data_IF_608684107784
#
_entry.id   IF_608684107784
#
_cell.length_a   1.000
_cell.length_b   1.000
_cell.length_c   1.000
_cell.angle_alpha   90.00
_cell.angle_beta   90.00
_cell.angle_gamma   90.00
#
_symmetry.space_group_name_H-M   'P 1'
#
loop_
_entity.id
_entity.type
_entity.pdbx_description
1 polymer ?
#
# COMPACT_ATOMS: atom_id res chain seq x y z
N UNK A 1 11.29 0.54 -15.76
CA UNK A 1 10.89 -0.03 -16.71
C UNK A 1 9.79 1.08 -16.80
N UNK A 2 9.50 1.59 -18.31
CA UNK A 2 8.78 2.53 -18.60
C UNK A 2 6.95 1.77 -18.43
N UNK A 3 5.98 2.52 -18.11
CA UNK A 3 4.73 2.25 -17.74
C UNK A 3 3.81 1.27 -18.77
N UNK A 4 4.21 1.62 -20.28
CA UNK A 4 3.81 0.67 -21.16
C UNK A 4 4.54 -0.79 -20.90
N UNK A 5 5.48 -0.99 -20.65
CA UNK A 5 6.07 -2.93 -20.96
C UNK A 5 5.42 -3.16 -19.61
N UNK A 6 5.29 -2.77 -18.32
CA UNK A 6 4.36 -3.14 -17.68
C UNK A 6 2.47 -3.43 -18.25
N UNK A 7 2.19 -2.65 -18.43
CA UNK A 7 0.81 -2.65 -19.00
C UNK A 7 0.97 -3.79 -20.32
N UNK A 8 1.64 -4.08 -21.04
CA UNK A 8 1.67 -4.99 -22.01
C UNK A 8 1.82 -6.18 -21.72
N UNK A 9 2.73 -6.88 -20.66
CA UNK A 9 2.72 -7.62 -19.73
C UNK A 9 1.76 -8.25 -19.31
N UNK A 10 0.94 -7.53 -18.15
CA UNK A 10 -0.90 -7.67 -17.78
C UNK A 10 -1.69 -7.70 -18.43
N UNK A 11 -1.51 -7.65 -19.80
CA UNK A 11 -1.96 -7.73 -21.12
C UNK A 11 -1.91 -9.17 -21.31
N UNK A 12 -0.89 -9.35 -21.55
CA UNK A 12 0.18 -11.00 -22.04
C UNK A 12 -0.68 -12.00 -20.75
N UNK A 13 -0.51 -11.58 -19.41
CA UNK A 13 -0.85 -12.63 -18.66
C UNK A 13 -2.38 -12.50 -17.99
N UNK A 14 -3.26 -11.94 -19.02
CA UNK A 14 -4.54 -12.25 -19.17
C UNK A 14 -5.12 -11.24 -18.19
N UNK A 15 -4.30 -10.42 -17.48
CA UNK A 15 -5.47 -9.17 -17.03
C UNK A 15 -5.89 -7.98 -17.61
N UNK A 16 -7.38 -7.93 -17.68
CA UNK A 16 -7.82 -6.78 -18.22
C UNK A 16 -7.28 -5.38 -17.56
N UNK A 17 -6.87 -4.89 -18.30
CA UNK A 17 -6.70 -3.49 -18.09
C UNK A 17 -7.29 -2.63 -18.11
N UNK A 18 -8.18 -2.68 -19.16
CA UNK A 18 -8.91 -2.05 -19.85
C UNK A 18 -9.96 -1.26 -18.74
N UNK A 19 -10.01 -1.54 -17.66
CA UNK A 19 -11.05 -1.15 -16.22
C UNK A 19 -10.40 -1.35 -14.95
N UNK A 20 -10.95 -1.47 -13.74
CA UNK A 20 -10.12 -1.34 -12.44
C UNK A 20 -9.57 -3.01 -12.26
N UNK A 21 -8.39 -3.39 -11.94
CA UNK A 21 -7.82 -4.57 -11.71
C UNK A 21 -6.57 -4.73 -10.54
N UNK A 22 -6.54 -5.61 -10.49
CA UNK A 22 -6.11 -5.90 -8.85
C UNK A 22 -4.55 -6.66 -9.49
N UNK A 23 -3.47 -5.76 -8.43
CA UNK A 23 -2.03 -6.61 -8.62
C UNK A 23 -1.57 -6.54 -7.31
N UNK A 24 -1.08 -7.88 -6.62
CA UNK A 24 -1.15 -8.29 -5.33
C UNK A 24 -1.74 -7.81 -4.42
N UNK A 25 -3.11 -7.64 -4.40
CA UNK A 25 -3.94 -7.23 -3.96
C UNK A 25 -4.26 -5.85 -3.67
N UNK A 26 -3.47 -5.15 -4.58
CA UNK A 26 -3.68 -3.19 -4.74
C UNK A 26 -4.63 -3.87 -5.62
N UNK A 27 -5.81 -2.22 -5.86
CA UNK A 27 -6.69 -1.90 -6.69
C UNK A 27 -5.99 -1.10 -7.95
N UNK A 28 -5.67 -1.30 -9.30
CA UNK A 28 -5.14 -0.03 -9.94
C UNK A 28 -6.33 -0.17 -11.06
N UNK A 29 -5.55 1.10 -11.95
CA UNK A 29 -5.99 1.62 -12.71
C UNK A 29 -5.57 2.26 -13.96
N UNK A 30 -5.75 2.35 -15.27
CA UNK A 30 -4.97 3.02 -16.13
C UNK A 30 -5.46 4.20 -16.85
N UNK A 31 -4.77 5.25 -16.40
CA UNK A 31 -4.95 6.33 -16.60
C UNK A 31 -3.63 7.38 -16.98
N UNK A 32 -3.94 7.80 -18.68
CA UNK A 32 -2.90 8.04 -19.51
C UNK A 32 -1.99 7.06 -19.98
N UNK A 33 -1.69 5.81 -20.08
CA UNK A 33 -1.02 5.37 -20.33
C UNK A 33 0.20 4.47 -19.15
N UNK A 34 -0.18 5.58 -17.89
CA UNK A 34 0.38 4.79 -16.67
C UNK A 34 -0.66 4.34 -15.40
N UNK A 35 -0.18 3.15 -14.67
CA UNK A 35 -0.90 2.64 -13.65
C UNK A 35 -1.07 3.13 -12.02
N UNK A 36 -2.41 3.47 -11.90
CA UNK A 36 -2.47 3.75 -10.45
C UNK A 36 -2.56 3.31 -10.01
N UNK A 37 -2.96 3.48 -8.54
CA UNK A 37 -3.31 2.92 -7.21
C UNK A 37 -5.51 3.47 -7.22
N UNK A 38 -6.20 2.69 -7.48
CA UNK A 38 -7.57 2.95 -7.39
C UNK A 38 -8.07 3.84 -6.17
N UNK A 39 -8.53 4.98 -6.29
CA UNK A 39 -8.88 6.06 -5.27
C UNK A 39 -7.81 6.36 -4.07
N UNK A 40 -6.52 5.97 -4.60
CA UNK A 40 -5.33 6.87 -3.41
C UNK A 40 -5.30 8.28 -4.27
N UNK A 41 -5.57 9.23 -3.79
CA UNK A 41 -5.48 10.69 -3.65
C UNK A 41 -4.33 11.33 -3.48
N UNK A 42 -3.33 9.90 -2.30
CA UNK A 42 -2.71 10.49 -2.18
C UNK A 42 -0.88 10.31 -2.96
N UNK A 43 0.30 10.79 -2.76
CA UNK A 43 1.26 10.69 -3.57
C UNK A 43 1.90 9.52 -3.19
N UNK A 44 1.61 9.42 -1.78
CA UNK A 44 2.08 7.79 -1.03
C UNK A 44 1.29 6.29 -1.67
N UNK A 45 1.98 5.80 -2.00
CA UNK A 45 1.23 4.18 -2.06
C UNK A 45 0.78 3.64 -0.91
N UNK A 46 -0.30 2.77 -0.67
CA UNK A 46 -0.93 2.62 0.25
C UNK A 46 -0.08 1.96 0.90
N UNK A 47 0.43 0.56 -0.18
CA UNK A 47 1.04 -0.54 0.92
C UNK A 47 2.24 0.43 1.59
N UNK A 48 3.27 1.33 1.58
CA UNK A 48 4.29 2.05 1.72
C UNK A 48 3.69 2.65 2.83
N UNK A 49 2.29 3.87 2.46
CA UNK A 49 2.00 4.40 3.96
C UNK A 49 1.70 3.16 4.96
N UNK A 50 0.81 2.23 4.97
CA UNK A 50 0.31 1.04 5.81
C UNK A 50 1.75 0.81 6.63
N UNK A 51 2.67 0.12 6.07
CA UNK A 51 3.95 -0.06 6.52
C UNK A 51 4.87 0.81 7.57
N UNK A 52 4.51 2.14 6.65
CA UNK A 52 5.06 3.19 7.83
C UNK A 52 4.30 3.48 9.12
N UNK A 53 2.62 3.12 8.47
CA UNK A 53 1.62 3.29 9.74
C UNK A 53 2.21 2.27 10.91
N UNK A 54 2.19 1.13 10.47
CA UNK A 54 2.34 -0.05 11.46
C UNK A 54 3.92 0.45 12.07
N UNK A 55 4.94 0.88 11.41
CA UNK A 55 6.24 0.73 12.57
C UNK A 55 5.81 1.96 13.25
N UNK A 56 5.13 3.38 12.86
CA UNK A 56 5.01 4.29 14.14
C UNK A 56 4.15 3.97 15.32
N UNK A 57 2.88 2.78 15.16
CA UNK A 57 1.88 2.41 15.62
C UNK A 57 2.95 1.13 16.95
N UNK A 58 3.87 0.31 16.36
CA UNK A 58 4.94 -0.13 17.02
C UNK A 58 5.78 0.74 18.00
N UNK A 59 6.07 1.67 17.55
CA UNK A 59 7.16 2.85 18.18
C UNK A 59 6.70 2.91 19.36
N UNK A 60 5.49 3.72 19.26
CA UNK A 60 4.44 4.54 20.00
C UNK A 60 3.79 3.70 21.30
N UNK A 61 3.63 2.26 20.92
CA UNK A 61 3.01 1.45 21.74
C UNK A 61 4.25 0.94 23.05
N UNK A 62 5.62 0.97 22.31
CA UNK A 62 6.56 1.05 23.51
C UNK A 62 6.30 1.65 24.61
N UNK A 63 6.25 3.01 24.56
CA UNK A 63 6.35 4.08 25.92
C UNK A 63 5.30 3.71 26.55
N UNK A 64 3.70 3.33 25.72
CA UNK A 64 2.69 3.20 26.85
C UNK A 64 2.52 1.59 27.76
N UNK A 65 3.56 0.77 26.57
CA UNK A 65 3.70 -0.28 27.02
C UNK A 65 4.76 -0.68 28.64
N UNK A 66 5.32 0.22 28.55
CA UNK A 66 6.49 0.41 29.74
C UNK A 66 5.73 1.43 30.61
N UNK A 67 4.94 1.97 30.79
CA UNK A 67 4.22 3.32 31.27
C UNK A 67 3.44 2.02 32.03
N UNK A 68 2.77 1.74 31.30
CA UNK A 68 1.20 0.39 31.98
C UNK A 68 2.28 -0.80 33.15
N UNK A 69 3.33 -1.20 32.64
CA UNK A 69 3.96 -1.48 33.45
C UNK A 69 4.39 -1.20 34.91
N UNK A 70 4.92 -0.15 35.11
CA UNK A 70 4.80 0.23 36.55
C UNK A 70 3.89 0.35 37.11
N UNK A 71 2.63 0.36 37.37
CA UNK A 71 1.66 0.45 37.86
C UNK A 71 0.52 -0.91 38.19
N UNK A 72 1.31 -2.40 37.64
CA UNK A 72 0.72 -3.39 38.02
C UNK A 72 1.75 -4.19 39.19
N UNK A 73 3.08 -3.65 39.73
CA UNK A 73 3.41 -3.66 40.80
C UNK A 73 3.60 -2.92 42.24
N UNK A 74 2.65 -2.46 42.09
CA UNK A 74 2.14 -1.46 43.85
C UNK A 74 1.09 -2.74 44.16
#
# INVERSE_FOLDING_TARGET
MNATVALRLLRELGVDTSREFNINGTRCIVEGGEIYEAGNTSVVPSGIHRKALERYEELLAKPLSEKMRYHTTA
#
